data_IF_564394312972
#
_entry.id   IF_564394312972
#
_cell.length_a   1.000
_cell.length_b   1.000
_cell.length_c   1.000
_cell.angle_alpha   90.00
_cell.angle_beta   90.00
_cell.angle_gamma   90.00
#
_symmetry.space_group_name_H-M   'P 1'
#
loop_
_entity.id
_entity.type
_entity.pdbx_description
1 polymer ?
#
# COMPACT_ATOMS: atom_id res chain seq x y z
N UNK A 1 -26.19 -21.04 20.36
CA UNK A 1 -24.83 -21.39 20.15
C UNK A 1 -24.46 -21.32 18.96
N UNK A 2 -24.49 -19.71 18.26
CA UNK A 2 -23.65 -19.45 17.53
C UNK A 2 -22.21 -19.83 17.07
N UNK A 3 -21.74 -20.66 16.38
CA UNK A 3 -20.56 -21.07 15.68
C UNK A 3 -20.19 -20.05 14.85
N UNK A 4 -19.27 -19.49 15.49
CA UNK A 4 -18.49 -18.71 13.97
C UNK A 4 -17.37 -18.94 13.20
N UNK A 5 -18.57 -19.09 11.80
CA UNK A 5 -17.74 -19.46 11.04
C UNK A 5 -16.71 -18.68 10.25
N UNK A 6 -15.76 -18.55 10.82
CA UNK A 6 -14.53 -17.17 10.58
C UNK A 6 -13.78 -18.38 9.82
N UNK A 7 -13.61 -19.72 9.54
CA UNK A 7 -12.24 -20.23 9.21
C UNK A 7 -13.23 -21.18 7.99
N UNK A 8 -13.92 -20.70 6.92
CA UNK A 8 -14.14 -21.56 5.93
C UNK A 8 -13.77 -21.77 4.53
N UNK A 9 -12.34 -20.60 4.88
CA UNK A 9 -11.89 -20.09 3.56
C UNK A 9 -11.00 -20.95 3.15
N UNK A 10 -11.49 -21.81 2.20
CA UNK A 10 -11.44 -22.92 1.12
C UNK A 10 -10.71 -22.36 -0.01
N UNK A 11 -9.16 -22.07 -0.12
CA UNK A 11 -8.73 -21.54 -1.12
C UNK A 11 -9.26 -22.31 -2.94
N UNK A 12 -9.66 -22.13 -3.78
CA UNK A 12 -10.10 -22.57 -5.25
C UNK A 12 -8.69 -23.12 -5.74
N UNK A 13 -8.64 -23.75 -6.61
CA UNK A 13 -7.47 -24.54 -7.34
C UNK A 13 -6.60 -23.31 -8.27
N UNK A 14 -7.28 -22.16 -8.22
CA UNK A 14 -6.09 -21.00 -8.60
C UNK A 14 -4.76 -21.12 -8.16
N UNK A 15 -3.36 -20.44 -8.63
CA UNK A 15 -2.22 -20.53 -8.12
C UNK A 15 -1.98 -19.99 -6.74
N UNK A 16 -2.30 -20.87 -5.49
CA UNK A 16 -1.89 -20.24 -4.55
C UNK A 16 -0.26 -19.72 -4.04
N UNK A 17 0.36 -19.13 -4.64
CA UNK A 17 1.21 -18.58 -4.79
C UNK A 17 1.36 -16.90 -5.21
N UNK A 18 1.09 -16.10 -4.55
CA UNK A 18 1.74 -14.66 -4.10
C UNK A 18 2.29 -14.48 -5.67
N UNK A 19 2.30 -13.47 -7.07
CA UNK A 19 1.87 -13.64 -7.87
C UNK A 19 3.70 -12.90 -7.55
N UNK A 20 4.84 -13.97 -8.27
CA UNK A 20 5.98 -13.45 -8.45
C UNK A 20 6.39 -11.92 -8.38
N UNK A 21 7.03 -10.98 -7.14
CA UNK A 21 6.91 -9.90 -7.73
C UNK A 21 5.78 -8.73 -6.87
N UNK A 22 5.06 -9.31 -6.26
CA UNK A 22 4.14 -7.96 -5.32
C UNK A 22 4.44 -8.46 -4.12
N UNK A 23 4.86 -7.14 -3.53
CA UNK A 23 5.16 -6.07 -2.50
C UNK A 23 4.12 -6.06 -1.68
N UNK A 24 4.44 -6.28 -0.31
CA UNK A 24 3.79 -5.96 0.62
C UNK A 24 3.57 -4.75 0.94
N UNK A 25 2.40 -3.70 1.46
CA UNK A 25 2.05 -2.91 1.36
C UNK A 25 2.59 -2.38 2.52
N UNK A 26 3.48 -1.14 2.31
CA UNK A 26 4.31 -0.10 3.62
C UNK A 26 3.49 0.85 4.16
N UNK A 27 3.79 1.19 5.15
CA UNK A 27 3.63 2.86 5.55
C UNK A 27 4.76 2.93 6.69
N UNK A 28 5.40 4.14 6.21
CA UNK A 28 6.86 4.79 6.95
C UNK A 28 5.71 5.96 7.88
N UNK A 29 6.49 6.46 8.99
CA UNK A 29 6.14 6.82 9.99
C UNK A 29 7.35 7.82 10.04
N UNK A 30 8.30 8.67 9.52
CA UNK A 30 9.40 9.40 9.61
C UNK A 30 9.62 10.49 10.34
N UNK A 31 10.25 10.90 11.39
CA UNK A 31 10.25 12.27 11.68
C UNK A 31 10.00 13.10 10.54
N UNK A 32 9.05 14.30 10.85
CA UNK A 32 8.70 14.98 9.78
C UNK A 32 9.29 16.60 10.31
N UNK A 33 10.58 17.07 9.76
CA UNK A 33 11.19 18.65 10.07
C UNK A 33 9.73 19.22 8.87
N UNK A 34 9.44 19.86 9.20
CA UNK A 34 8.90 20.92 8.00
C UNK A 34 10.00 21.65 6.71
N UNK A 35 9.53 21.41 5.98
CA UNK A 35 10.60 21.87 5.01
C UNK A 35 10.18 21.97 3.68
N UNK A 36 10.39 21.14 2.41
CA UNK A 36 10.37 21.66 1.20
C UNK A 36 8.50 20.72 1.16
N UNK A 37 7.74 21.50 0.67
CA UNK A 37 6.30 20.62 0.51
C UNK A 37 6.30 20.95 -1.58
N UNK A 38 4.96 20.39 -1.70
CA UNK A 38 4.43 20.08 -2.68
C UNK A 38 3.54 20.94 -2.66
N UNK A 39 3.29 21.78 -4.08
CA UNK A 39 2.02 22.93 -4.36
C UNK A 39 1.15 22.04 -4.13
N UNK A 40 -0.55 22.78 -3.47
CA UNK A 40 -1.21 21.88 -2.97
C UNK A 40 -2.25 20.86 -4.44
N UNK A 41 -1.96 21.65 -5.61
CA UNK A 41 -2.35 21.01 -7.01
C UNK A 41 -1.36 19.22 -6.43
N UNK A 42 -0.33 19.47 -7.04
CA UNK A 42 0.60 18.39 -6.86
C UNK A 42 0.82 17.37 -5.59
N UNK A 43 0.25 18.44 -4.74
CA UNK A 43 0.23 17.16 -3.08
C UNK A 43 -1.11 16.27 -3.47
N UNK A 44 -2.09 17.04 -4.24
CA UNK A 44 -3.24 16.24 -4.35
C UNK A 44 -3.43 14.99 -5.33
N UNK A 45 -2.40 15.18 -5.94
CA UNK A 45 -1.99 14.43 -7.21
C UNK A 45 -1.19 13.15 -7.36
N UNK A 46 -0.24 13.37 -5.99
CA UNK A 46 0.38 12.55 -5.77
C UNK A 46 0.29 11.58 -4.20
N UNK A 47 -1.02 12.29 -3.51
CA UNK A 47 -1.67 11.64 -2.00
C UNK A 47 -0.58 12.06 -0.74
N UNK A 48 0.38 12.97 -1.06
CA UNK A 48 1.08 13.47 -0.06
C UNK A 48 1.58 14.67 -0.01
N UNK A 49 1.50 15.86 1.02
CA UNK A 49 2.33 16.94 0.73
C UNK A 49 4.13 16.77 0.94
N UNK A 50 5.01 15.62 0.91
CA UNK A 50 6.15 15.88 1.43
C UNK A 50 6.60 15.27 0.34
N UNK A 51 7.62 15.48 -0.37
CA UNK A 51 8.72 14.72 -1.19
C UNK A 51 8.66 13.84 -0.83
N UNK A 52 9.36 13.58 0.23
CA UNK A 52 10.34 12.21 1.08
C UNK A 52 9.13 10.90 0.92
N UNK A 53 7.85 11.26 1.40
CA UNK A 53 6.85 10.29 1.12
C UNK A 53 6.25 9.92 -0.11
N UNK A 54 6.58 10.42 -1.66
CA UNK A 54 6.21 9.90 -2.80
C UNK A 54 6.85 9.18 -3.10
N UNK A 55 6.47 7.78 -2.82
CA UNK A 55 6.59 6.24 -3.19
C UNK A 55 5.68 5.68 -4.14
N UNK A 56 5.70 6.10 -5.63
CA UNK A 56 5.07 5.12 -6.58
C UNK A 56 5.16 3.78 -7.03
N UNK A 57 4.28 3.12 -7.33
CA UNK A 57 4.58 1.52 -7.30
C UNK A 57 5.09 1.79 -9.02
N UNK A 58 6.11 1.24 -8.85
CA UNK A 58 6.73 0.92 -10.61
C UNK A 58 5.76 -0.17 -10.96
N UNK A 59 5.68 0.20 -12.55
CA UNK A 59 4.40 -0.71 -13.35
C UNK A 59 5.69 -1.99 -13.56
N UNK A 60 5.05 -2.93 -13.51
CA UNK A 60 5.08 -4.37 -14.35
C UNK A 60 5.62 -4.55 -15.73
N UNK A 61 7.22 -4.62 -15.58
CA UNK A 61 7.84 -5.55 -16.99
C UNK A 61 7.20 -6.60 -17.53
#
# INVERSE_FOLDING_TARGET
MATNRITDYQPGPGPIGRPPQMRLARAYVPWQRYGRTFSPREALMKGTLFPDLYFPYRPYS
#
